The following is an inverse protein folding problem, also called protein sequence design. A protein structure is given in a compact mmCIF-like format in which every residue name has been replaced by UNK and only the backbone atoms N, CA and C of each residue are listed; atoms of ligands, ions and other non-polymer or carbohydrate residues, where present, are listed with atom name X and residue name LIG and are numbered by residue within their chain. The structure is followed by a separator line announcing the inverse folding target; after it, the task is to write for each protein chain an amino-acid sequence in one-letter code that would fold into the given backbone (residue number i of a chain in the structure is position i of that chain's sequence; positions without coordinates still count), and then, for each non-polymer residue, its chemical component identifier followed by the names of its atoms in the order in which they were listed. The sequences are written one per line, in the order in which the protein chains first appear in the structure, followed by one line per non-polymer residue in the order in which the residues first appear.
data_IF_753975249555
#
_entry.id   IF_753975249555
#
_cell.length_a   1.000
_cell.length_b   1.000
_cell.length_c   1.000
_cell.angle_alpha   90.00
_cell.angle_beta   90.00
_cell.angle_gamma   90.00
#
_symmetry.space_group_name_H-M   'P 1'
#
loop_
_entity.id
_entity.type
_entity.pdbx_description
1 polymer ?
#
# COMPACT_ATOMS: atom_id res chain seq x y z
N UNK A 1 -17.32 9.12 11.65
CA UNK A 1 -17.59 7.58 12.26
C UNK A 1 -16.35 7.24 11.35
N UNK A 2 -15.70 6.00 11.83
CA UNK A 2 -14.69 5.44 11.53
C UNK A 2 -15.65 4.20 10.99
N UNK A 3 -15.15 3.73 9.75
CA UNK A 3 -15.93 2.46 9.11
C UNK A 3 -14.61 1.87 8.73
N UNK A 4 -14.50 0.24 8.64
CA UNK A 4 -13.71 -0.48 7.38
C UNK A 4 -13.54 0.49 6.22
N UNK A 5 -14.10 0.62 5.60
CA UNK A 5 -14.24 1.00 3.93
C UNK A 5 -13.82 2.29 3.88
N UNK A 6 -13.72 3.33 5.40
CA UNK A 6 -13.17 4.54 5.43
C UNK A 6 -11.96 4.74 5.71
N UNK A 7 -11.51 3.51 6.61
CA UNK A 7 -10.09 3.42 6.82
C UNK A 7 -9.17 3.16 6.00
N UNK A 8 -9.83 1.72 5.28
CA UNK A 8 -8.58 1.14 4.56
C UNK A 8 -8.96 1.92 3.33
N UNK A 9 -10.05 2.43 2.53
CA UNK A 9 -9.93 3.37 1.41
C UNK A 9 -10.42 4.62 0.72
N UNK A 10 -11.09 5.01 1.68
CA UNK A 10 -11.73 6.50 2.10
C UNK A 10 -10.85 7.50 2.36
N UNK A 11 -10.29 6.83 3.39
CA UNK A 11 -9.77 8.87 4.21
C UNK A 11 -8.60 9.00 3.33
N UNK A 12 -8.32 10.45 3.25
CA UNK A 12 -7.29 10.76 2.21
C UNK A 12 -5.87 10.41 2.12
N UNK A 13 -5.47 9.51 3.40
CA UNK A 13 -4.25 8.80 3.51
C UNK A 13 -4.50 7.25 2.96
N UNK A 14 -5.11 6.96 2.88
CA UNK A 14 -5.45 5.93 2.25
C UNK A 14 -5.55 5.71 0.94
N UNK A 15 -6.51 6.77 0.18
CA UNK A 15 -6.32 7.25 -0.64
C UNK A 15 -4.93 7.58 -1.99
N UNK A 16 -4.33 8.64 -1.05
CA UNK A 16 -2.95 8.62 -1.28
C UNK A 16 -2.23 7.38 -1.96
N UNK A 17 -2.12 5.79 -0.92
CA UNK A 17 -1.49 4.71 -0.83
C UNK A 17 -2.13 4.32 -2.02
N UNK A 18 -3.46 4.58 -2.36
CA UNK A 18 -4.24 3.65 -3.34
C UNK A 18 -3.27 4.19 -4.74
N UNK A 19 -3.52 5.61 -4.77
CA UNK A 19 -3.48 6.07 -5.98
C UNK A 19 -1.71 5.88 -6.26
N UNK A 20 -0.76 5.89 -5.61
CA UNK A 20 0.43 5.31 -5.94
C UNK A 20 0.29 3.95 -6.65
N UNK A 21 -0.35 2.95 -5.73
CA UNK A 21 -0.10 1.59 -6.37
C UNK A 21 -1.06 1.64 -7.49
N UNK A 22 -1.94 2.00 -7.83
CA UNK A 22 -2.82 2.06 -8.68
C UNK A 22 -1.91 2.69 -9.94
N UNK A 23 -1.42 4.03 -9.70
CA UNK A 23 -0.68 4.62 -10.99
C UNK A 23 0.48 3.40 -11.28
N UNK A 24 0.99 2.85 -10.31
CA UNK A 24 2.62 1.98 -10.73
C UNK A 24 2.14 0.40 -11.67
N UNK A 25 0.72 0.05 -10.92
CA UNK A 25 0.63 -0.76 -11.60
C UNK A 25 -0.04 -1.58 -13.06
N UNK A 26 -0.32 0.20 -13.19
CA UNK A 26 -1.50 0.47 -14.26
C UNK A 26 -2.90 0.35 -14.25
N UNK A 27 -3.50 -0.04 -13.30
CA UNK A 27 -4.65 -0.67 -12.75
C UNK A 27 -5.93 0.11 -12.85
N UNK A 28 -7.34 0.34 -12.44
CA UNK A 28 -8.14 1.07 -12.34
C UNK A 28 -8.31 0.94 -11.04
N UNK A 29 -8.20 2.55 -10.33
CA UNK A 29 -8.51 3.56 -8.86
C UNK A 29 -9.14 2.01 -8.10
N UNK A 30 -8.07 1.46 -7.50
CA UNK A 30 -8.57 1.16 -5.79
C UNK A 30 -8.98 1.89 -4.65
N UNK A 31 -10.63 1.61 -4.81
CA UNK A 31 -11.35 2.61 -4.07
C UNK A 31 -12.08 1.69 -2.83
N UNK A 32 -12.53 0.15 -3.08
CA UNK A 32 -12.70 -0.78 -2.15
C UNK A 32 -12.49 -2.00 -2.46
N UNK A 33 -13.15 -2.92 -1.58
CA UNK A 33 -12.61 -4.32 -1.67
C UNK A 33 -13.04 -5.50 -2.66
N UNK A 34 -14.02 -4.77 -3.55
CA UNK A 34 -14.50 -5.19 -4.82
C UNK A 34 -13.05 -5.20 -5.62
N UNK A 35 -12.68 -4.04 -6.13
CA UNK A 35 -11.14 -4.02 -6.89
C UNK A 35 -10.28 -4.58 -6.67
N UNK A 36 -10.00 -5.22 -5.10
CA UNK A 36 -8.79 -5.84 -5.05
C UNK A 36 -9.16 -7.25 -4.46
N UNK A 37 -10.04 -7.72 -4.78
CA UNK A 37 -10.94 -9.37 -4.85
C UNK A 37 -10.64 -9.35 -7.07
N UNK A 38 -11.01 -8.10 -7.50
CA UNK A 38 -10.93 -9.07 -8.85
C UNK A 38 -9.55 -9.40 -9.06
N UNK A 39 -8.40 -9.10 -8.91
CA UNK A 39 -6.80 -8.83 -8.97
C UNK A 39 -6.33 -10.19 -7.83
N UNK A 40 -7.11 -10.48 -6.74
CA UNK A 40 -6.76 -11.57 -6.14
C UNK A 40 -7.62 -12.97 -6.86
N UNK A 41 -8.81 -12.99 -7.46
CA UNK A 41 -9.29 -14.23 -8.21
C UNK A 41 -8.05 -14.18 -9.26
N UNK A 42 -7.43 -13.30 -9.96
CA UNK A 42 -6.64 -13.78 -11.15
C UNK A 42 -4.55 -13.80 -10.66
N UNK A 43 -5.27 -15.06 -8.95
CA UNK A 43 -4.01 -14.91 -8.52
C UNK A 43 -2.38 -15.29 -8.79
N UNK A 44 -2.83 -16.35 -9.72
CA UNK A 44 -1.14 -16.95 -10.66
C UNK A 44 -0.27 -15.66 -11.49
N UNK A 45 -1.35 -14.55 -12.03
CA UNK A 45 -1.11 -13.83 -13.21
C UNK A 45 -0.55 -12.46 -12.58
N UNK A 46 -1.27 -12.37 -11.14
CA UNK A 46 -1.27 -10.74 -10.44
C UNK A 46 -0.60 -11.20 -8.88
N UNK A 47 0.42 -11.74 -9.04
CA UNK A 47 1.01 -12.48 -7.56
C UNK A 47 1.77 -11.16 -7.01
N UNK A 48 2.44 -10.47 -7.82
CA UNK A 48 3.25 -9.23 -6.98
C UNK A 48 1.89 -7.94 -6.95
N UNK A 49 1.31 -7.69 -7.77
CA UNK A 49 0.20 -6.69 -7.17
C UNK A 49 -1.21 -7.40 -6.29
N UNK A 50 -1.04 -8.47 -6.09
CA UNK A 50 -1.56 -8.91 -4.51
C UNK A 50 -1.03 -9.16 -3.75
N UNK A 51 0.47 -9.34 -3.60
CA UNK A 51 1.54 -8.90 -2.64
C UNK A 51 1.29 -7.20 -2.01
N UNK A 52 1.43 -6.41 -2.85
CA UNK A 52 1.27 -4.96 -2.71
C UNK A 52 0.06 -4.70 -2.09
N UNK A 53 -1.28 -5.04 -2.74
CA UNK A 53 -2.45 -4.72 -2.30
C UNK A 53 -2.50 -5.43 -0.91
N UNK A 54 -2.28 -6.49 -0.56
CA UNK A 54 -2.18 -7.36 0.73
C UNK A 54 -0.91 -6.41 1.54
N UNK A 55 0.06 -5.95 1.66
CA UNK A 55 0.95 -5.16 2.55
C UNK A 55 0.30 -4.05 2.44
N UNK A 56 -0.32 -3.32 2.12
CA UNK A 56 -1.03 -1.49 1.90
C UNK A 56 -2.03 -1.92 2.52
N UNK A 57 -3.21 -3.20 2.94
CA UNK A 57 -4.23 -3.28 3.31
C UNK A 57 -3.84 -3.50 5.36
N UNK A 58 -2.64 -4.04 5.44
CA UNK A 58 -2.35 -4.86 6.39
C UNK A 58 -1.40 -3.57 6.94
N UNK A 59 -0.94 -2.76 6.18
CA UNK A 59 0.17 -1.11 7.21
C UNK A 59 -1.18 -0.55 7.21
N UNK A 60 -2.12 -0.10 6.14
CA UNK A 60 -3.47 0.71 7.01
C UNK A 60 -4.14 0.30 7.90
N UNK A 61 -4.38 -0.85 8.33
CA UNK A 61 -4.77 -1.44 9.70
C UNK A 61 -3.72 -1.39 10.49
N UNK A 62 -2.79 -1.69 10.70
CA UNK A 62 -1.36 -1.57 11.68
C UNK A 62 -1.32 -0.33 12.21
N UNK A 63 -1.30 0.68 11.26
CA UNK A 63 -1.10 2.20 11.20
C UNK A 63 -2.22 2.48 12.13
N UNK A 64 -3.38 2.61 11.87
CA UNK A 64 -4.86 2.26 12.95
C UNK A 64 -4.57 1.83 14.17
N UNK A 65 -4.22 0.95 14.57
CA UNK A 65 -4.09 0.17 15.76
C UNK A 65 -2.87 0.51 16.56
N UNK A 66 -1.69 0.57 15.73
CA UNK A 66 -0.98 1.72 16.86
C UNK A 66 -1.33 3.12 17.22
N UNK A 67 -2.06 3.96 16.87
CA UNK A 67 -2.94 4.90 17.14
C UNK A 67 -3.87 4.62 17.93
N UNK A 68 -4.66 4.01 17.78
CA UNK A 68 -6.16 3.70 18.71
C UNK A 68 -5.25 3.41 20.13
N UNK A 69 -4.21 1.97 20.07
CA UNK A 69 -4.33 1.30 20.88
C UNK A 69 -2.38 1.31 21.53
N UNK A 70 -1.64 2.02 21.05
CA UNK A 70 0.10 1.90 21.45
C UNK A 70 0.17 3.49 21.90
N UNK A 71 -0.68 4.45 21.46
CA UNK A 71 -0.13 5.76 21.85
C UNK A 71 1.02 6.27 21.19
N UNK A 72 1.00 5.79 19.43
CA UNK A 72 1.60 6.19 18.33
C UNK A 72 1.11 7.56 18.36
N UNK A 73 2.16 8.44 17.17
CA UNK A 73 1.38 9.80 16.96
C UNK A 73 1.31 9.64 15.38
N UNK A 74 0.45 9.86 14.83
CA UNK A 74 0.53 10.10 13.24
C UNK A 74 1.50 11.37 12.88
N UNK A 75 2.99 10.61 12.11
CA UNK A 75 3.73 11.34 11.31
C UNK A 75 3.56 11.59 9.96
N UNK A 76 3.37 11.05 8.88
CA UNK A 76 3.10 11.32 8.08
C UNK A 76 2.83 9.71 7.29
N UNK A 77 2.02 9.88 5.90
CA UNK A 77 1.93 8.68 4.81
C UNK A 77 3.24 8.10 4.65
N UNK A 78 4.37 8.75 4.84
CA UNK A 78 5.68 8.02 4.63
C UNK A 78 5.55 6.72 6.07
N UNK A 79 4.72 6.93 6.92
CA UNK A 79 4.89 5.61 8.02
C UNK A 79 4.21 4.58 7.32
N UNK A 80 3.12 4.32 6.43
CA UNK A 80 2.29 3.81 5.58
C UNK A 80 3.71 2.54 4.23
N UNK A 81 4.15 4.19 3.64
CA UNK A 81 4.95 3.23 2.70
C UNK A 81 5.89 2.89 3.45
N UNK A 82 6.73 3.08 4.36
CA UNK A 82 7.84 2.23 4.93
C UNK A 82 7.22 1.21 5.41
N UNK A 83 6.17 0.10 5.77
CA UNK A 83 5.90 -0.20 6.60
C UNK A 83 5.00 -1.33 5.19
N UNK A 84 4.75 -0.78 4.15
CA UNK A 84 4.71 -1.59 3.16
C UNK A 84 5.90 -2.17 2.34
N UNK A 85 6.47 -0.98 2.15
CA UNK A 85 8.35 -1.75 1.54
C UNK A 85 8.76 -2.57 2.86
N UNK A 86 8.53 -2.70 3.68
CA UNK A 86 9.33 -3.44 5.29
C UNK A 86 8.82 -5.36 4.53
N UNK A 87 7.06 -5.18 4.92
CA UNK A 87 6.71 -6.41 4.34
C UNK A 87 6.82 -6.96 3.32
N UNK A 88 7.07 -5.96 1.89
CA UNK A 88 7.44 -6.49 0.92
C UNK A 88 9.10 -7.31 0.69
N UNK A 89 10.06 -6.40 1.28
CA UNK A 89 10.94 -7.19 1.55
C UNK A 89 11.04 -8.21 2.21
N UNK A 90 10.13 -8.75 3.57
CA UNK A 90 10.06 -9.91 3.86
C UNK A 90 9.34 -11.21 3.00
N UNK A 91 8.50 -10.44 2.10
CA UNK A 91 7.55 -11.20 1.44
C UNK A 91 8.47 -11.63 0.13
N UNK A 92 9.32 -11.25 0.21
CA UNK A 92 9.77 -11.15 -1.63
C UNK A 92 10.53 -12.98 -1.29
N UNK A 93 10.68 -13.57 -0.67
CA UNK A 93 10.88 -15.00 -0.59
C UNK A 93 9.83 -15.73 -1.39
N UNK A 94 8.59 -14.82 -1.15
CA UNK A 94 6.82 -15.70 -1.80
C UNK A 94 7.36 -15.70 -3.27
N UNK A 95 7.92 -14.92 -3.98
CA UNK A 95 8.41 -14.66 -5.45
C UNK A 95 9.33 -15.51 -6.26
N UNK A 96 8.59 -16.14 -7.31
CA UNK A 96 10.42 -16.49 -8.73
C UNK A 96 11.11 -15.61 -8.56
N UNK A 97 12.00 -15.68 -9.47
CA UNK A 97 12.74 -14.46 -10.19
C UNK A 97 12.44 -13.33 -10.39
N UNK A 98 11.53 -13.56 -11.66
CA UNK A 98 10.99 -12.51 -12.07
C UNK A 98 9.87 -11.68 -11.31
N UNK A 99 8.89 -11.92 -10.53
CA UNK A 99 8.05 -11.79 -9.58
C UNK A 99 8.79 -10.79 -8.56
N UNK A 100 9.92 -11.10 -8.21
CA UNK A 100 11.14 -10.51 -7.28
C UNK A 100 11.71 -9.43 -7.76
N UNK A 101 11.87 -9.47 -9.21
CA UNK A 101 12.61 -8.21 -9.86
C UNK A 101 11.20 -7.22 -10.13
N UNK A 102 10.40 -7.74 -10.13
CA UNK A 102 8.99 -6.77 -10.04
C UNK A 102 9.07 -5.90 -9.16
N UNK A 103 8.97 -6.91 -7.83
CA UNK A 103 8.89 -6.55 -6.62
C UNK A 103 9.95 -5.46 -6.26
N UNK A 104 10.87 -5.85 -6.47
CA UNK A 104 12.09 -4.97 -6.21
C UNK A 104 12.15 -3.94 -6.85
N UNK A 105 10.96 -3.58 -7.73
CA UNK A 105 11.09 -2.11 -8.53
C UNK A 105 10.51 -1.37 -7.82
N UNK A 106 9.12 -2.14 -7.43
CA UNK A 106 8.25 -1.67 -6.06
C UNK A 106 8.52 -0.72 -5.29
N UNK A 107 9.44 -1.44 -4.89
CA UNK A 107 10.63 -1.64 -2.90
C UNK A 107 10.91 0.09 -3.33
N UNK A 108 11.69 0.16 -4.45
CA UNK A 108 12.19 1.01 -4.87
C UNK A 108 11.59 2.64 -5.21
N UNK A 109 10.54 2.21 -5.92
CA UNK A 109 9.71 3.75 -5.93
C UNK A 109 8.93 3.66 -4.84
N UNK A 110 8.47 2.96 -4.03
CA UNK A 110 7.71 3.36 -2.65
C UNK A 110 8.94 3.97 -1.56
N UNK A 111 10.35 3.48 -1.85
CA UNK A 111 11.07 4.44 -1.33
C UNK A 111 11.33 5.71 -1.74
N UNK A 112 11.84 5.97 -3.48
CA UNK A 112 11.82 6.83 -3.73
C UNK A 112 10.29 8.14 -3.23
N UNK A 113 9.09 7.80 -3.45
CA UNK A 113 8.08 8.51 -3.06
C UNK A 113 7.82 8.52 -1.42
N UNK A 114 8.73 8.16 -0.81
CA UNK A 114 9.12 8.20 0.96
C UNK A 114 9.93 9.38 0.66
N UNK A 115 10.77 9.23 -0.25
CA UNK A 115 12.31 10.60 0.32
C UNK A 115 11.79 12.07 -0.70
N UNK A 116 10.41 11.61 -1.69
CA UNK A 116 10.18 12.97 -2.08
C UNK A 116 9.37 13.85 -0.79
N UNK A 117 9.63 15.13 -0.46
CA UNK A 117 9.05 16.02 -0.28
C UNK A 117 7.60 16.27 -0.51
N UNK A 118 6.01 15.71 0.13
CA UNK A 118 5.26 15.83 -0.18
C UNK A 118 5.09 17.29 -0.08
N UNK A 119 5.02 17.85 -1.28
CA UNK A 119 4.65 19.83 -1.54
C UNK A 119 3.39 19.66 -1.21
N UNK A 120 2.93 20.46 0.00
CA UNK A 120 1.87 20.53 0.22
C UNK A 120 1.20 21.71 -0.80
N UNK A 121 0.90 20.85 -1.92
CA UNK A 121 0.23 22.03 -2.71
C UNK A 121 -1.58 22.55 -2.14
N UNK A 122 -1.46 23.44 -1.19
CA UNK A 122 -2.90 23.98 -1.15
C UNK A 122 -3.50 24.45 -1.90
N UNK A 123 -4.70 23.63 -2.35
CA UNK A 123 -5.46 23.96 -3.12
C UNK A 123 -6.77 25.45 -2.31
#
# INVERSE_FOLDING_TARGET
NETVQHLLFDCVVAQHVWDFVSEFFGVDKIANFENILSFWQMHKKNVVLNLVTTATLWSLWRLRNEFCFQGRKWKSVKCILAKVSCYLHHWKVLCDDVQATLLQRCILLLDKRRGELLRIAWR
#
